data_IF_952779835245
#
_entry.id   IF_952779835245
#
_cell.length_a   1.000
_cell.length_b   1.000
_cell.length_c   1.000
_cell.angle_alpha   90.00
_cell.angle_beta   90.00
_cell.angle_gamma   90.00
#
_symmetry.space_group_name_H-M   'P 1'
#
loop_
_entity.id
_entity.type
_entity.pdbx_description
1 polymer ?
#
# COMPACT_ATOMS: atom_id res chain seq x y z
N UNK A 1 20.59 3.89 -26.79
CA UNK A 1 19.95 4.08 -25.46
C UNK A 1 18.52 4.36 -25.03
N UNK A 2 18.09 3.07 -24.56
CA UNK A 2 16.64 2.88 -24.46
C UNK A 2 15.55 3.27 -23.44
N UNK A 3 14.75 4.16 -23.63
CA UNK A 3 14.57 4.77 -22.93
C UNK A 3 13.02 3.94 -22.46
N UNK A 4 12.98 2.87 -21.78
CA UNK A 4 11.65 2.44 -21.04
C UNK A 4 10.94 3.11 -20.65
N UNK A 5 9.90 4.07 -20.75
CA UNK A 5 9.02 4.54 -20.36
C UNK A 5 8.18 3.66 -20.12
N UNK A 6 7.62 4.02 -18.27
CA UNK A 6 7.00 2.87 -17.79
C UNK A 6 5.55 3.80 -17.64
N UNK A 7 4.12 3.58 -18.16
CA UNK A 7 3.39 4.42 -17.58
C UNK A 7 2.49 3.28 -17.11
N UNK A 8 2.13 3.82 -15.81
CA UNK A 8 1.14 3.29 -14.59
C UNK A 8 -0.28 3.75 -15.19
N UNK A 9 -1.46 3.04 -15.03
CA UNK A 9 -2.58 3.26 -15.01
C UNK A 9 -2.70 4.17 -13.47
N UNK A 10 -3.42 5.04 -13.26
CA UNK A 10 -3.67 6.28 -12.30
C UNK A 10 -5.04 5.83 -11.74
N UNK A 11 -5.75 4.79 -11.74
CA UNK A 11 -6.90 4.83 -11.04
C UNK A 11 -6.92 4.23 -9.50
N UNK A 12 -6.83 4.72 -8.95
CA UNK A 12 -6.76 4.74 -7.55
C UNK A 12 -7.76 3.36 -6.68
N UNK A 13 -7.36 2.03 -6.99
CA UNK A 13 -7.86 0.92 -6.43
C UNK A 13 -7.11 -0.05 -5.44
N UNK A 14 -6.80 0.69 -4.54
CA UNK A 14 -6.57 -0.15 -3.36
C UNK A 14 -8.01 0.29 -2.33
N UNK A 15 -8.69 1.50 -2.41
CA UNK A 15 -9.32 2.35 -1.87
C UNK A 15 -10.51 2.59 -1.70
N UNK A 16 -11.23 2.95 -3.37
CA UNK A 16 -12.79 3.46 -4.18
C UNK A 16 -13.36 2.09 -3.45
N UNK A 17 -13.44 1.13 -3.16
CA UNK A 17 -14.09 -0.06 -2.91
C UNK A 17 -14.27 -0.45 -1.90
N UNK A 18 -15.41 0.74 -1.01
CA UNK A 18 -16.07 -0.08 0.36
C UNK A 18 -15.37 -0.95 1.31
N UNK A 19 -14.09 -1.01 1.46
CA UNK A 19 -13.52 -1.38 2.36
C UNK A 19 -12.85 -2.88 1.94
N UNK A 20 -12.62 -3.29 0.84
CA UNK A 20 -12.58 -4.57 -0.07
C UNK A 20 -10.55 -4.40 0.00
N UNK A 21 -10.07 -2.96 0.08
CA UNK A 21 -8.96 -2.48 0.23
C UNK A 21 -8.00 -3.04 1.70
N UNK A 22 -8.92 -2.73 2.36
CA UNK A 22 -8.60 -2.86 3.97
C UNK A 22 -7.80 -4.29 4.38
N UNK A 23 -9.02 -4.93 3.74
CA UNK A 23 -8.38 -6.93 4.44
C UNK A 23 -7.52 -6.87 3.23
N UNK A 24 -7.37 -6.58 1.99
CA UNK A 24 -6.40 -6.59 1.10
C UNK A 24 -5.29 -6.56 1.69
N UNK A 25 -4.83 -5.32 2.06
CA UNK A 25 -3.76 -4.63 2.77
C UNK A 25 -3.21 -5.39 3.81
N UNK A 26 -4.41 -5.71 4.49
CA UNK A 26 -3.57 -6.10 5.68
C UNK A 26 -3.06 -7.78 5.47
N UNK A 27 -3.59 -8.28 4.50
CA UNK A 27 -2.93 -10.06 4.38
C UNK A 27 -1.83 -9.66 3.61
N UNK A 28 -1.12 -8.53 2.91
CA UNK A 28 -0.07 -8.42 2.07
C UNK A 28 0.78 -7.68 3.25
N UNK A 29 0.73 -7.18 4.02
CA UNK A 29 1.32 -6.34 5.02
C UNK A 29 1.76 -7.58 5.91
N UNK A 30 0.68 -8.54 6.44
CA UNK A 30 1.15 -9.69 7.07
C UNK A 30 1.44 -10.54 6.62
N UNK A 31 1.77 -11.04 4.99
CA UNK A 31 2.75 -11.75 4.37
C UNK A 31 3.77 -11.23 4.64
N UNK A 32 4.24 -10.10 4.36
CA UNK A 32 5.48 -9.19 3.92
C UNK A 32 6.31 -9.53 5.59
N UNK A 33 5.40 -8.65 6.02
CA UNK A 33 5.76 -8.29 7.53
C UNK A 33 5.37 -9.11 8.59
N UNK A 34 4.91 -10.47 8.71
CA UNK A 34 3.91 -10.84 9.77
C UNK A 34 3.14 -9.74 10.36
N UNK A 35 2.74 -8.67 10.26
CA UNK A 35 1.90 -8.36 11.15
C UNK A 35 0.51 -8.01 10.93
N UNK A 36 -0.27 -8.81 11.54
CA UNK A 36 -1.65 -8.67 11.28
C UNK A 36 -2.51 -7.49 11.89
N UNK A 37 -3.40 -6.68 11.21
CA UNK A 37 -4.50 -5.44 10.99
C UNK A 37 -3.42 -4.37 11.25
N UNK A 38 -2.78 -4.20 10.18
CA UNK A 38 -1.42 -3.09 10.08
C UNK A 38 -2.38 -1.84 9.48
N UNK A 39 -3.68 -1.76 9.46
CA UNK A 39 -4.02 -0.74 8.42
C UNK A 39 -5.14 -0.11 10.15
N UNK A 40 -5.61 -1.23 10.75
CA UNK A 40 -5.99 -0.71 12.10
C UNK A 40 -6.80 0.79 11.93
N UNK A 41 -6.71 1.84 12.57
CA UNK A 41 -7.56 2.93 12.63
C UNK A 41 -7.51 3.91 11.46
N UNK A 42 -6.40 3.55 10.64
CA UNK A 42 -5.88 4.37 9.31
C UNK A 42 -7.35 4.34 8.57
N UNK A 43 -7.45 6.05 8.54
CA UNK A 43 -8.87 6.36 7.29
C UNK A 43 -8.14 7.27 5.91
N UNK A 44 -8.31 7.17 5.49
CA UNK A 44 -7.84 7.60 4.06
C UNK A 44 -8.88 8.63 3.46
N UNK A 45 -8.47 9.68 4.25
CA UNK A 45 -9.80 10.85 4.06
C UNK A 45 -9.03 12.07 2.88
N UNK A 46 -8.75 11.42 2.07
CA UNK A 46 -8.67 11.99 0.52
C UNK A 46 -6.83 12.27 0.66
N UNK A 47 -6.38 11.43 1.48
CA UNK A 47 -4.60 10.99 0.90
C UNK A 47 -4.43 10.21 0.12
N UNK A 48 -3.75 10.09 -0.92
CA UNK A 48 -3.51 8.98 -1.61
C UNK A 48 -3.10 7.72 -1.21
N UNK A 49 -2.92 6.71 -1.97
CA UNK A 49 -2.13 5.56 -1.28
C UNK A 49 -0.42 5.84 -0.60
N UNK A 50 0.49 6.14 -1.75
CA UNK A 50 1.68 6.21 -1.41
C UNK A 50 1.75 7.11 0.19
N UNK A 51 0.63 7.78 0.33
CA UNK A 51 0.59 8.90 1.76
C UNK A 51 0.19 7.93 2.91
N UNK A 52 -1.06 6.82 2.37
CA UNK A 52 -1.29 5.76 3.54
C UNK A 52 -0.26 4.83 3.84
N UNK A 53 0.30 4.23 2.70
CA UNK A 53 1.30 3.47 3.03
C UNK A 53 2.56 3.62 3.68
N UNK A 54 2.73 4.79 3.85
CA UNK A 54 4.01 5.42 3.83
C UNK A 54 3.62 6.00 5.63
N UNK A 55 2.24 6.23 6.38
CA UNK A 55 1.84 6.17 7.25
C UNK A 55 2.11 4.83 8.18
N UNK A 56 1.65 3.72 7.35
CA UNK A 56 1.28 2.70 8.11
C UNK A 56 2.84 1.90 7.77
N UNK A 57 3.69 2.36 7.70
CA UNK A 57 5.30 1.89 6.98
C UNK A 57 6.19 2.16 8.53
N UNK A 58 5.51 3.51 8.85
CA UNK A 58 6.19 4.15 9.98
C UNK A 58 6.07 3.95 11.29
N UNK A 59 4.11 3.95 11.14
CA UNK A 59 3.85 3.33 12.41
C UNK A 59 4.25 1.79 12.90
N UNK A 60 4.44 0.74 11.84
CA UNK A 60 4.43 -0.29 12.28
C UNK A 60 6.33 -0.62 12.09
N UNK A 61 6.55 -0.11 11.34
CA UNK A 61 7.90 -0.75 10.76
C UNK A 61 9.36 0.46 11.38
N UNK A 62 8.82 1.44 11.60
CA UNK A 62 9.70 2.53 12.19
C UNK A 62 10.74 3.17 10.70
N UNK A 63 10.06 2.73 9.91
CA UNK A 63 10.73 2.80 8.34
C UNK A 63 9.81 3.12 7.45
N UNK A 64 10.29 4.08 6.11
CA UNK A 64 9.58 3.78 4.52
C UNK A 64 9.73 2.13 3.90
N UNK A 65 8.84 1.99 3.05
CA UNK A 65 9.21 0.95 2.60
C UNK A 65 10.04 1.20 1.27
N UNK A 66 10.88 0.00 1.41
CA UNK A 66 11.84 0.00 -0.43
C UNK A 66 10.86 -0.23 -1.29
N UNK A 67 11.69 -0.08 -2.64
CA UNK A 67 10.87 -0.37 -3.71
C UNK A 67 10.18 -1.49 -4.26
N UNK A 68 10.65 -2.56 -3.83
CA UNK A 68 9.83 -3.89 -3.46
C UNK A 68 8.90 -3.85 -2.79
N UNK A 69 9.41 -3.62 -1.71
CA UNK A 69 8.16 -4.26 -0.34
C UNK A 69 6.64 -3.04 -0.86
N UNK A 70 6.84 -2.14 -1.45
CA UNK A 70 5.73 -0.95 -1.95
C UNK A 70 5.23 -1.52 -3.12
N UNK A 71 5.93 -2.21 -4.36
CA UNK A 71 5.73 -3.07 -5.83
C UNK A 71 5.19 -4.12 -5.05
N UNK A 72 5.04 -4.89 -4.13
CA UNK A 72 4.07 -6.42 -3.62
C UNK A 72 3.21 -5.71 -3.25
N UNK A 73 3.04 -4.64 -2.61
CA UNK A 73 1.45 -3.84 -1.99
C UNK A 73 0.34 -3.31 -3.03
N UNK A 74 1.17 -2.77 -4.17
CA UNK A 74 0.23 -2.58 -5.15
C UNK A 74 0.03 -3.41 -6.43
N UNK A 75 0.11 -4.95 -5.83
CA UNK A 75 0.52 -6.25 -6.85
C UNK A 75 -1.26 -6.90 -6.29
N UNK A 76 -1.53 -6.71 -4.92
CA UNK A 76 -2.64 -7.18 -4.55
C UNK A 76 -3.94 -6.74 -5.26
N UNK A 77 -4.21 -7.17 -6.14
CA UNK A 77 -5.54 -6.58 -7.12
C UNK A 77 -6.64 -8.04 -6.56
#
# INVERSE_FOLDING_TARGET
MNKKLLLFDIDGTLLVSGGCGKDAFNQAFCELFQIEDAWSHTIPDGKTDPHIIEEIAQRNLNRSLNSIEYGVLRRVH
#
